data_IF_344953376646
#
_entry.id   IF_344953376646
#
_cell.length_a   1.000
_cell.length_b   1.000
_cell.length_c   1.000
_cell.angle_alpha   90.00
_cell.angle_beta   90.00
_cell.angle_gamma   90.00
#
_symmetry.space_group_name_H-M   'P 1'
#
loop_
_entity.id
_entity.type
_entity.pdbx_description
1 polymer ?
#
# COMPACT_ATOMS: atom_id res chain seq x y z
N UNK A 1 51.97 73.43 -9.82
CA UNK A 1 51.34 74.41 -9.13
C UNK A 1 50.08 74.11 -8.48
N UNK A 2 50.13 74.46 -7.47
CA UNK A 2 49.26 74.14 -6.27
C UNK A 2 47.38 74.22 -6.55
N UNK A 3 46.75 73.17 -6.49
CA UNK A 3 45.09 73.04 -6.53
C UNK A 3 44.47 72.33 -5.37
N UNK A 4 43.96 73.60 -4.59
CA UNK A 4 43.46 73.68 -3.01
C UNK A 4 42.08 72.70 -3.36
N UNK A 5 42.00 72.04 -2.22
CA UNK A 5 40.63 71.02 -1.92
C UNK A 5 39.95 72.46 -1.29
N UNK A 6 38.72 71.64 -1.81
CA UNK A 6 37.48 72.09 -0.85
C UNK A 6 35.98 71.27 -0.56
N UNK A 7 35.82 71.21 0.76
CA UNK A 7 35.24 70.51 1.33
C UNK A 7 33.54 71.25 0.97
N UNK A 8 32.62 70.47 0.86
CA UNK A 8 31.61 70.43 0.56
C UNK A 8 30.44 69.35 1.77
N UNK A 9 29.78 69.83 2.47
CA UNK A 9 29.13 68.57 3.44
C UNK A 9 27.79 67.76 2.87
N UNK A 10 27.57 66.78 3.20
CA UNK A 10 26.79 66.09 2.82
C UNK A 10 24.40 66.61 3.32
N UNK A 11 23.69 66.11 1.85
CA UNK A 11 22.44 66.05 2.19
C UNK A 11 21.65 64.75 1.60
N UNK A 12 22.08 63.61 3.09
CA UNK A 12 21.51 62.55 2.70
C UNK A 12 20.02 62.20 2.60
N UNK A 13 18.94 62.39 2.09
CA UNK A 13 17.37 61.63 1.41
C UNK A 13 18.04 60.28 1.67
N UNK A 14 17.49 59.58 1.88
CA UNK A 14 16.91 58.16 2.36
C UNK A 14 15.31 57.70 2.19
N UNK A 15 15.27 57.62 0.95
CA UNK A 15 13.70 57.00 0.51
C UNK A 15 14.30 55.70 0.48
N UNK A 16 12.92 54.69 1.32
CA UNK A 16 12.95 53.40 1.39
C UNK A 16 12.28 52.85 0.20
N UNK A 17 12.38 52.39 -0.90
CA UNK A 17 11.56 51.64 -1.74
C UNK A 17 11.48 49.79 -1.63
N UNK A 18 10.42 49.55 -0.88
CA UNK A 18 9.97 48.25 -0.75
C UNK A 18 9.83 47.43 -2.27
N UNK A 19 11.23 46.72 -2.65
CA UNK A 19 10.49 45.83 -4.01
C UNK A 19 10.35 44.26 -3.77
N UNK A 20 8.99 44.42 -4.13
CA UNK A 20 8.47 43.13 -3.86
C UNK A 20 8.50 41.91 -5.07
N UNK A 21 9.77 41.06 -4.38
CA UNK A 21 10.14 39.54 -4.97
C UNK A 21 9.23 39.06 -5.35
N UNK A 22 8.44 38.69 -6.92
CA UNK A 22 7.87 38.18 -7.35
C UNK A 22 9.00 36.77 -7.85
N UNK A 23 8.28 35.61 -6.82
CA UNK A 23 8.81 34.22 -7.48
C UNK A 23 8.16 33.57 -8.04
N UNK A 24 9.12 33.64 -9.58
CA UNK A 24 8.22 32.52 -10.79
C UNK A 24 8.62 31.20 -10.11
N UNK A 25 7.09 30.75 -9.65
CA UNK A 25 7.18 29.13 -9.75
C UNK A 25 7.48 28.50 -11.12
N UNK A 26 8.79 28.01 -11.35
CA UNK A 26 8.74 27.59 -12.91
C UNK A 26 8.24 25.96 -12.39
N UNK A 27 6.65 25.49 -13.18
CA UNK A 27 6.42 23.99 -12.94
C UNK A 27 7.54 22.75 -14.15
N UNK A 28 7.92 21.70 -13.07
CA UNK A 28 8.56 21.46 -13.73
C UNK A 28 7.56 20.27 -14.64
N UNK A 29 7.72 20.02 -15.79
CA UNK A 29 7.02 18.99 -16.58
C UNK A 29 7.09 17.51 -16.11
N UNK A 30 5.46 16.77 -15.79
CA UNK A 30 5.66 14.97 -15.56
C UNK A 30 6.59 14.75 -16.70
N UNK A 31 7.08 13.77 -16.83
CA UNK A 31 8.15 13.06 -17.75
C UNK A 31 7.33 11.83 -18.55
N UNK A 32 6.79 11.70 -19.60
CA UNK A 32 6.42 10.65 -20.02
C UNK A 32 6.72 9.29 -20.16
N UNK A 33 6.33 8.24 -20.06
CA UNK A 33 6.76 6.85 -19.93
C UNK A 33 7.51 6.66 -21.57
N UNK A 34 8.38 6.08 -21.88
CA UNK A 34 9.21 5.75 -22.93
C UNK A 34 8.63 4.72 -23.83
N UNK A 35 8.32 5.07 -24.99
CA UNK A 35 8.30 3.39 -25.89
C UNK A 35 9.26 2.50 -25.57
N UNK A 36 9.16 1.36 -26.17
CA UNK A 36 10.37 0.23 -25.88
C UNK A 36 11.73 0.74 -26.54
N UNK A 37 11.32 1.40 -28.20
CA UNK A 37 12.44 2.31 -29.26
C UNK A 37 13.01 2.98 -28.75
N UNK A 38 12.73 4.22 -27.80
CA UNK A 38 12.70 5.14 -27.12
C UNK A 38 13.71 4.36 -25.84
N UNK A 39 13.62 3.61 -25.14
CA UNK A 39 14.53 3.19 -24.13
C UNK A 39 15.70 2.41 -24.77
N UNK A 40 15.44 1.96 -26.08
CA UNK A 40 16.53 0.94 -26.31
C UNK A 40 17.50 1.45 -26.89
N UNK A 41 16.95 2.88 -27.46
CA UNK A 41 18.26 4.36 -28.23
C UNK A 41 18.36 4.70 -27.41
N UNK A 42 18.06 5.07 -25.73
CA UNK A 42 18.73 5.69 -24.82
C UNK A 42 19.78 5.55 -24.33
N UNK A 43 19.94 3.94 -23.44
CA UNK A 43 20.59 3.16 -22.98
C UNK A 43 21.64 3.87 -22.15
N UNK A 44 21.42 4.94 -21.85
CA UNK A 44 22.69 6.01 -21.23
C UNK A 44 22.98 6.34 -19.79
N UNK A 45 22.20 5.10 -19.35
CA UNK A 45 22.47 4.82 -17.61
C UNK A 45 21.04 5.61 -16.73
N UNK A 46 20.39 6.34 -16.96
CA UNK A 46 19.37 6.98 -16.60
C UNK A 46 18.48 6.74 -15.95
N UNK A 47 17.62 6.83 -14.83
CA UNK A 47 16.55 6.18 -14.79
C UNK A 47 14.91 6.71 -15.54
N UNK A 48 14.70 5.71 -16.15
CA UNK A 48 13.49 6.04 -17.11
C UNK A 48 12.39 4.98 -16.96
N UNK A 49 11.10 5.50 -16.89
CA UNK A 49 10.12 4.50 -17.38
C UNK A 49 9.56 4.53 -18.61
N UNK A 50 9.44 3.22 -18.55
CA UNK A 50 9.10 2.16 -19.98
C UNK A 50 8.18 1.55 -20.42
N UNK A 51 7.51 1.30 -21.24
CA UNK A 51 6.09 1.03 -21.33
C UNK A 51 6.10 0.14 -22.79
N UNK A 52 5.64 -1.09 -22.47
CA UNK A 52 6.01 -2.56 -23.61
C UNK A 52 5.12 -3.64 -22.76
N UNK A 53 5.27 -4.56 -24.82
CA UNK A 53 4.62 -5.79 -24.66
C UNK A 53 5.36 -6.84 -24.22
N UNK A 54 5.32 -7.70 -22.82
CA UNK A 54 6.09 -8.90 -22.89
C UNK A 54 6.02 -10.22 -23.98
N UNK A 55 7.04 -9.86 -24.74
CA UNK A 55 7.46 -10.93 -25.55
C UNK A 55 8.40 -11.93 -25.33
N UNK A 56 8.89 -12.00 -24.11
CA UNK A 56 9.59 -13.48 -24.06
C UNK A 56 10.45 -13.57 -22.86
N UNK A 57 11.10 -14.95 -22.55
CA UNK A 57 12.48 -14.66 -21.76
C UNK A 57 13.75 -14.62 -22.13
N UNK A 58 14.16 -13.54 -22.15
CA UNK A 58 15.66 -13.70 -22.87
C UNK A 58 16.66 -14.52 -21.92
N UNK A 59 17.12 -15.77 -22.73
CA UNK A 59 18.36 -16.24 -21.68
C UNK A 59 19.95 -16.08 -22.49
N UNK A 60 20.02 -15.42 -23.36
CA UNK A 60 21.09 -15.13 -24.04
C UNK A 60 20.96 -13.75 -24.91
N UNK A 61 21.99 -13.08 -25.37
CA UNK A 61 22.41 -11.76 -26.04
C UNK A 61 20.97 -12.24 -27.35
N UNK A 62 21.06 -12.66 -28.12
CA UNK A 62 20.32 -12.69 -29.07
C UNK A 62 18.89 -14.06 -28.27
N UNK A 63 19.01 -14.60 -27.86
CA UNK A 63 17.86 -15.63 -27.30
C UNK A 63 16.88 -15.28 -26.37
N UNK A 64 15.86 -15.23 -26.89
CA UNK A 64 14.12 -15.27 -26.32
C UNK A 64 13.76 -16.13 -26.70
N UNK A 65 13.20 -17.16 -25.19
CA UNK A 65 11.79 -18.17 -25.00
C UNK A 65 10.72 -17.74 -25.37
N UNK A 66 10.09 -17.58 -26.31
CA UNK A 66 8.79 -17.58 -26.28
C UNK A 66 7.35 -18.39 -25.49
N UNK A 67 7.97 -19.84 -25.40
CA UNK A 67 7.45 -20.80 -24.23
C UNK A 67 8.37 -21.57 -23.62
N UNK A 68 7.78 -22.21 -22.80
CA UNK A 68 8.99 -23.15 -22.01
C UNK A 68 9.82 -22.41 -21.27
N UNK A 69 9.46 -21.35 -20.42
CA UNK A 69 10.46 -20.55 -19.62
C UNK A 69 11.08 -21.43 -18.50
N UNK A 70 12.19 -21.03 -18.51
CA UNK A 70 13.16 -21.76 -17.31
C UNK A 70 13.16 -20.88 -16.30
N UNK A 71 12.92 -19.41 -16.40
CA UNK A 71 13.93 -18.56 -15.05
C UNK A 71 12.35 -17.53 -15.09
N UNK A 72 12.31 -17.24 -13.80
CA UNK A 72 11.68 -15.93 -13.45
C UNK A 72 13.02 -14.51 -13.38
N UNK A 73 14.07 -14.88 -13.74
CA UNK A 73 14.69 -13.17 -13.75
C UNK A 73 14.74 -12.09 -14.36
N UNK A 74 14.14 -12.66 -15.25
CA UNK A 74 14.04 -11.49 -16.59
C UNK A 74 12.83 -11.68 -17.80
N UNK A 75 12.57 -10.96 -18.19
CA UNK A 75 11.59 -10.97 -19.28
C UNK A 75 11.83 -9.86 -20.25
N UNK A 76 11.76 -9.66 -21.37
CA UNK A 76 11.63 -8.78 -22.73
C UNK A 76 10.32 -8.25 -22.93
N UNK A 77 10.61 -6.79 -23.31
CA UNK A 77 9.54 -5.82 -23.51
C UNK A 77 9.75 -5.53 -24.88
N UNK A 78 8.36 -5.19 -25.81
CA UNK A 78 8.64 -4.61 -27.14
C UNK A 78 7.45 -3.63 -27.32
N UNK A 79 7.51 -2.86 -28.77
CA UNK A 79 6.52 -2.26 -28.79
C UNK A 79 5.21 -2.72 -29.43
N UNK A 80 5.47 -4.02 -29.82
CA UNK A 80 4.06 -5.10 -30.21
C UNK A 80 4.25 -6.28 -29.65
N UNK A 81 3.22 -6.73 -29.17
CA UNK A 81 3.12 -8.19 -28.68
C UNK A 81 3.46 -9.26 -29.46
N UNK A 82 3.38 -9.04 -30.73
CA UNK A 82 4.23 -9.68 -31.82
C UNK A 82 5.48 -9.93 -32.20
N UNK A 83 6.44 -9.19 -31.69
CA UNK A 83 7.66 -8.93 -32.17
C UNK A 83 8.28 -10.36 -31.81
N UNK A 84 9.54 -10.37 -32.79
CA UNK A 84 10.34 -11.63 -32.64
C UNK A 84 12.06 -11.09 -32.91
N UNK A 85 12.24 -9.55 -33.11
CA UNK A 85 13.34 -9.27 -33.60
C UNK A 85 13.71 -8.85 -32.53
N UNK A 86 14.94 -9.50 -31.66
CA UNK A 86 15.64 -9.17 -30.35
C UNK A 86 16.26 -7.47 -30.59
N UNK A 87 16.42 -7.59 -31.34
CA UNK A 87 17.25 -5.88 -31.37
C UNK A 87 16.15 -4.86 -30.83
N UNK A 88 14.82 -5.35 -31.50
CA UNK A 88 13.71 -4.21 -30.96
C UNK A 88 13.29 -4.70 -30.02
N UNK A 89 13.80 -4.99 -28.74
CA UNK A 89 13.16 -5.67 -27.58
C UNK A 89 14.32 -4.65 -26.53
N UNK A 90 13.19 -4.26 -25.27
CA UNK A 90 14.38 -4.22 -23.88
C UNK A 90 14.20 -5.53 -22.84
N UNK A 91 15.74 -6.05 -22.59
CA UNK A 91 15.62 -7.02 -21.74
C UNK A 91 15.80 -6.24 -20.27
N UNK A 92 14.48 -7.00 -19.16
CA UNK A 92 14.32 -6.35 -17.91
C UNK A 92 14.45 -7.72 -17.10
N UNK A 93 15.43 -7.17 -16.13
CA UNK A 93 16.05 -7.68 -14.45
C UNK A 93 14.90 -7.58 -14.06
N UNK A 94 14.08 -8.71 -13.81
CA UNK A 94 13.32 -8.87 -12.42
C UNK A 94 14.35 -9.34 -11.94
N UNK A 95 14.11 -8.47 -10.31
CA UNK A 95 14.94 -8.63 -8.82
C UNK A 95 14.11 -9.18 -8.48
N UNK A 96 14.37 -9.80 -7.29
CA UNK A 96 13.98 -10.99 -6.44
C UNK A 96 12.21 -10.40 -5.74
N UNK A 97 12.16 -8.84 -5.62
CA UNK A 97 10.81 -8.56 -5.16
C UNK A 97 9.69 -8.43 -6.19
N UNK A 98 10.05 -8.85 -7.66
CA UNK A 98 9.54 -8.87 -8.37
C UNK A 98 9.14 -10.28 -9.46
N UNK A 99 9.83 -11.21 -9.02
CA UNK A 99 10.06 -12.37 -9.62
C UNK A 99 8.50 -13.32 -9.29
N UNK A 100 8.07 -13.41 -8.28
CA UNK A 100 7.30 -14.12 -7.86
C UNK A 100 5.55 -13.79 -9.07
N UNK A 101 5.72 -12.15 -9.59
CA UNK A 101 4.68 -11.47 -9.90
C UNK A 101 4.35 -11.34 -11.25
N UNK A 102 6.17 -11.23 -11.66
CA UNK A 102 6.45 -10.47 -13.35
C UNK A 102 7.11 -11.86 -13.76
N UNK A 103 7.78 -13.14 -13.34
CA UNK A 103 8.62 -13.97 -13.69
C UNK A 103 7.70 -15.08 -14.48
N UNK A 104 8.50 -15.19 -15.91
CA UNK A 104 7.62 -16.11 -17.03
C UNK A 104 7.34 -17.41 -17.07
N UNK A 105 8.38 -17.68 -16.13
CA UNK A 105 7.94 -19.23 -15.61
C UNK A 105 7.13 -19.42 -14.34
N UNK A 106 6.75 -18.76 -13.48
CA UNK A 106 6.07 -18.39 -12.58
C UNK A 106 4.49 -18.05 -12.99
N UNK A 107 4.65 -16.85 -14.24
CA UNK A 107 3.28 -16.31 -14.67
C UNK A 107 3.71 -16.31 -15.92
N UNK A 108 3.52 -17.53 -16.97
CA UNK A 108 3.47 -17.78 -18.23
C UNK A 108 1.91 -17.10 -18.98
N UNK A 109 1.58 -16.53 -18.09
CA UNK A 109 0.10 -15.58 -19.03
C UNK A 109 0.48 -14.27 -18.94
N UNK A 110 1.39 -13.85 -18.86
CA UNK A 110 2.02 -12.39 -19.09
C UNK A 110 2.40 -12.22 -20.36
N UNK A 111 2.63 -13.18 -20.92
CA UNK A 111 3.14 -12.63 -22.44
C UNK A 111 1.78 -12.40 -23.15
N UNK A 112 2.70 -11.57 -23.95
CA UNK A 112 1.46 -10.45 -24.68
C UNK A 112 0.78 -9.35 -24.06
N UNK A 113 0.80 -9.34 -22.66
CA UNK A 113 0.50 -7.98 -21.40
C UNK A 113 1.58 -7.33 -21.74
N UNK A 114 0.98 -5.89 -21.84
CA UNK A 114 1.46 -4.63 -21.53
C UNK A 114 2.13 -4.24 -20.10
N UNK A 115 3.55 -4.04 -20.18
CA UNK A 115 3.71 -4.07 -18.76
C UNK A 115 4.35 -2.33 -18.74
N UNK A 116 4.36 -1.82 -17.99
CA UNK A 116 5.14 -0.26 -17.36
C UNK A 116 6.22 -0.72 -16.37
N UNK A 117 7.38 -0.32 -17.39
CA UNK A 117 8.74 -0.65 -15.86
C UNK A 117 9.61 0.91 -15.83
N UNK A 118 9.51 0.68 -14.62
CA UNK A 118 11.02 1.99 -13.92
C UNK A 118 12.14 1.46 -13.54
N UNK A 119 13.10 2.02 -14.11
CA UNK A 119 14.33 1.67 -13.44
C UNK A 119 15.46 2.20 -14.48
N UNK A 120 16.78 1.70 -14.31
CA UNK A 120 18.25 2.14 -14.97
C UNK A 120 17.95 1.38 -16.15
N UNK A 121 18.05 2.39 -17.45
CA UNK A 121 18.19 2.11 -18.60
C UNK A 121 19.61 1.45 -18.61
N UNK A 122 19.60 0.45 -18.94
CA UNK A 122 21.61 0.13 -18.67
C UNK A 122 21.33 -1.54 -19.41
N UNK A 123 22.48 -1.69 -20.13
CA UNK A 123 22.70 -3.28 -20.51
C UNK A 123 22.52 -4.63 -19.79
N UNK A 124 21.88 -4.95 -20.49
CA UNK A 124 21.21 -6.53 -19.70
C UNK A 124 21.35 -7.34 -20.63
N UNK A 125 22.42 -8.59 -20.62
CA UNK A 125 22.77 -9.86 -20.94
C UNK A 125 23.64 -8.77 -22.80
N UNK A 126 24.35 -7.99 -22.15
CA UNK A 126 24.92 -7.08 -23.39
C UNK A 126 24.12 -7.24 -24.44
N UNK A 127 22.57 -6.50 -23.90
CA UNK A 127 21.67 -6.41 -25.12
C UNK A 127 21.28 -4.84 -24.07
N UNK A 128 20.57 -4.11 -25.10
CA UNK A 128 19.71 -3.01 -24.65
C UNK A 128 18.79 -3.58 -23.45
N UNK A 129 18.93 -2.71 -22.02
CA UNK A 129 18.19 -3.11 -21.17
C UNK A 129 17.87 -2.27 -19.71
N UNK A 130 17.58 -2.62 -19.19
CA UNK A 130 16.47 -2.17 -17.45
C UNK A 130 17.02 -2.75 -16.98
N UNK A 131 17.76 -2.53 -15.78
CA UNK A 131 18.43 -2.57 -14.58
C UNK A 131 17.70 -2.06 -13.32
N UNK A 132 18.01 -2.57 -12.29
CA UNK A 132 17.17 -2.31 -10.98
C UNK A 132 15.58 -1.98 -11.10
N UNK A 133 15.23 -2.45 -11.39
CA UNK A 133 13.91 -1.67 -11.65
C UNK A 133 13.36 -1.16 -10.31
N UNK A 134 12.53 -0.23 -9.96
CA UNK A 134 11.92 0.22 -8.80
C UNK A 134 10.39 0.55 -8.96
N UNK A 135 9.67 0.16 -10.20
CA UNK A 135 8.13 0.02 -10.16
C UNK A 135 8.43 -0.96 -11.33
N UNK A 136 6.79 -1.88 -11.44
CA UNK A 136 6.77 -3.02 -12.21
C UNK A 136 5.28 -3.23 -12.23
N UNK A 137 4.54 -3.01 -13.43
CA UNK A 137 2.99 -3.18 -13.11
C UNK A 137 2.51 -3.35 -14.20
N UNK A 138 1.14 -3.95 -15.14
CA UNK A 138 0.19 -4.04 -16.59
C UNK A 138 -0.26 -2.51 -16.57
N UNK A 139 0.18 -2.14 -17.80
CA UNK A 139 -0.25 -1.37 -18.51
C UNK A 139 -2.04 -1.37 -18.57
N UNK A 140 -2.47 -0.60 -18.27
CA UNK A 140 -4.33 -1.00 -18.70
C UNK A 140 -4.72 -1.45 -17.24
N UNK A 141 -4.32 -1.99 -16.23
CA UNK A 141 -4.32 -1.52 -15.15
C UNK A 141 -4.11 0.14 -15.22
N UNK A 142 -5.05 1.03 -14.43
CA UNK A 142 -4.81 2.15 -14.07
C UNK A 142 -3.76 2.38 -13.16
N UNK A 143 -3.12 3.20 -13.28
CA UNK A 143 -1.62 3.22 -12.35
C UNK A 143 -2.35 4.29 -11.06
N UNK A 144 -2.74 4.04 -10.41
CA UNK A 144 -2.99 4.44 -9.21
C UNK A 144 -1.89 5.49 -9.05
N UNK A 145 -2.06 6.58 -9.05
CA UNK A 145 -0.75 7.36 -8.99
C UNK A 145 -0.41 7.64 -8.05
N UNK A 146 1.18 6.89 -7.62
CA UNK A 146 1.60 7.38 -6.43
C UNK A 146 1.47 8.42 -7.28
N UNK A 147 0.90 9.84 -6.67
CA UNK A 147 1.27 10.79 -5.99
C UNK A 147 2.86 10.46 -5.21
N UNK A 148 3.87 11.28 -5.85
CA UNK A 148 5.19 11.63 -4.80
C UNK A 148 4.09 12.48 -4.14
N UNK A 149 3.93 12.10 -2.50
CA UNK A 149 3.32 13.31 -1.69
C UNK A 149 4.33 14.05 -1.68
N UNK A 150 4.25 15.33 -2.51
CA UNK A 150 4.63 16.70 -2.00
C UNK A 150 4.94 16.72 -0.49
N UNK A 151 6.48 16.35 0.18
CA UNK A 151 6.76 16.15 1.14
C UNK A 151 5.96 16.38 2.59
N UNK A 152 5.56 15.19 2.83
CA UNK A 152 5.38 14.74 4.07
C UNK A 152 6.02 13.64 5.01
N UNK A 153 7.34 13.84 5.56
CA UNK A 153 8.20 12.96 6.03
C UNK A 153 8.64 11.42 5.02
N UNK A 154 9.57 11.59 5.19
CA UNK A 154 9.67 9.06 4.54
C UNK A 154 9.86 8.71 5.46
N UNK A 155 8.70 7.44 5.27
CA UNK A 155 8.68 6.60 6.26
C UNK A 155 9.19 5.69 7.20
N UNK A 156 10.67 6.09 6.47
CA UNK A 156 11.92 5.65 7.04
C UNK A 156 12.00 6.59 8.51
N UNK A 157 12.42 8.04 8.51
CA UNK A 157 11.81 8.78 9.48
C UNK A 157 10.88 8.48 10.48
N UNK A 158 9.80 7.93 9.93
CA UNK A 158 8.29 7.60 11.24
C UNK A 158 8.66 6.44 11.97
N UNK A 159 9.61 5.27 11.42
CA UNK A 159 9.75 3.95 12.07
C UNK A 159 10.89 4.27 12.97
N UNK A 160 11.79 5.23 12.76
CA UNK A 160 12.98 5.71 13.36
C UNK A 160 13.52 4.49 14.23
N UNK A 161 12.84 4.68 15.53
CA UNK A 161 12.70 4.08 16.40
C UNK A 161 12.61 2.45 16.91
N UNK A 162 11.58 1.88 15.75
CA UNK A 162 11.59 0.34 15.59
C UNK A 162 13.04 0.12 15.00
N UNK A 163 13.85 0.67 13.92
CA UNK A 163 14.70 0.38 13.05
C UNK A 163 15.60 -0.54 14.05
N UNK A 164 16.17 -1.78 13.74
CA UNK A 164 16.93 -2.95 13.90
C UNK A 164 16.58 -3.43 15.05
N UNK A 165 15.19 -3.63 15.37
CA UNK A 165 14.92 -4.20 16.52
C UNK A 165 13.85 -5.43 16.27
N UNK A 166 13.81 -6.03 17.08
CA UNK A 166 12.99 -7.37 16.68
C UNK A 166 12.37 -8.03 17.82
N UNK A 167 11.33 -8.95 18.27
CA UNK A 167 10.66 -9.61 19.56
C UNK A 167 10.03 -8.40 20.25
N UNK A 168 9.99 -8.40 21.56
CA UNK A 168 9.54 -7.71 22.67
C UNK A 168 10.01 -5.91 22.37
N UNK A 169 11.13 -5.80 21.79
CA UNK A 169 11.98 -4.55 21.94
C UNK A 169 11.12 -3.74 20.32
N UNK A 170 10.96 -4.51 19.61
CA UNK A 170 10.41 -4.13 18.19
C UNK A 170 8.82 -3.87 18.68
N UNK A 171 7.87 -4.56 19.59
CA UNK A 171 6.35 -4.63 20.02
C UNK A 171 6.70 -3.10 20.98
N UNK A 172 6.92 -3.10 21.71
CA UNK A 172 6.80 -1.56 22.67
C UNK A 172 7.63 -0.68 21.82
N UNK A 173 8.57 -0.78 20.62
CA UNK A 173 9.15 0.37 19.86
C UNK A 173 7.89 0.93 18.89
N UNK A 174 7.00 -0.28 18.35
CA UNK A 174 6.12 0.25 17.47
C UNK A 174 5.15 0.86 18.34
N UNK A 175 4.66 0.14 19.66
CA UNK A 175 3.40 0.22 20.01
C UNK A 175 4.03 2.07 20.35
N UNK A 176 4.65 2.42 20.69
CA UNK A 176 5.16 4.02 21.71
C UNK A 176 5.08 4.53 20.45
N UNK A 177 5.33 4.71 19.14
CA UNK A 177 5.12 5.20 17.69
C UNK A 177 3.57 5.61 17.41
N UNK A 178 3.15 4.28 17.10
CA UNK A 178 1.99 4.09 16.41
C UNK A 178 0.57 4.73 17.41
N UNK A 179 0.80 4.51 18.78
CA UNK A 179 -0.08 5.50 20.02
C UNK A 179 -0.62 6.22 20.40
N UNK A 180 0.39 7.59 19.28
CA UNK A 180 0.70 8.98 18.97
C UNK A 180 -0.40 8.75 17.75
N UNK A 181 -1.89 9.29 18.07
CA UNK A 181 -2.85 9.18 16.46
C UNK A 181 -4.02 10.71 17.57
N UNK A 182 -3.92 11.37 16.16
CA UNK A 182 -5.84 11.91 16.27
C UNK A 182 -6.58 10.88 16.01
N UNK A 183 -7.47 10.97 16.95
CA UNK A 183 -8.95 10.45 17.37
C UNK A 183 -9.88 11.35 16.77
N UNK A 184 -10.83 10.38 16.17
CA UNK A 184 -11.88 10.67 15.49
C UNK A 184 -13.56 10.04 15.96
N UNK A 185 -14.58 11.55 15.57
CA UNK A 185 -15.61 10.87 16.28
C UNK A 185 -16.22 9.78 15.58
N UNK A 186 -17.21 9.03 16.15
CA UNK A 186 -17.93 7.34 15.28
C UNK A 186 -18.72 8.19 14.12
N UNK A 187 -19.09 9.55 14.45
CA UNK A 187 -19.50 10.15 12.93
C UNK A 187 -19.24 10.11 12.29
N UNK A 188 -17.87 10.79 12.46
CA UNK A 188 -16.48 11.02 11.57
C UNK A 188 -15.83 9.87 10.52
N UNK A 189 -16.14 8.60 11.28
CA UNK A 189 -15.52 7.37 10.37
C UNK A 189 -16.51 7.42 9.52
N UNK A 190 -17.61 8.03 9.38
CA UNK A 190 -18.36 7.38 7.73
C UNK A 190 -17.87 8.15 6.85
N UNK A 191 -17.85 9.44 7.00
CA UNK A 191 -16.49 10.53 6.09
C UNK A 191 -14.85 9.79 5.67
N UNK A 192 -14.49 9.03 6.47
CA UNK A 192 -13.09 8.54 6.72
C UNK A 192 -12.99 7.17 5.61
N UNK A 193 -14.28 6.47 5.79
CA UNK A 193 -14.04 5.06 5.35
C UNK A 193 -14.96 5.17 3.79
N UNK A 194 -15.66 6.55 3.03
CA UNK A 194 -15.58 6.80 1.81
C UNK A 194 -14.48 7.21 1.31
N UNK A 195 -13.55 7.98 1.94
CA UNK A 195 -11.89 8.24 1.73
C UNK A 195 -11.12 6.92 1.45
N UNK A 196 -11.20 6.45 2.83
CA UNK A 196 -10.46 5.21 2.33
C UNK A 196 -9.99 4.18 1.79
N UNK A 197 -11.80 3.99 1.63
CA UNK A 197 -11.96 2.33 1.29
C UNK A 197 -12.62 2.93 -0.18
N UNK A 198 -12.46 4.26 -0.71
CA UNK A 198 -13.17 4.19 -2.11
C UNK A 198 -12.79 3.59 -3.04
N UNK A 199 -13.33 2.80 -3.83
CA UNK A 199 -13.32 2.15 -5.21
C UNK A 199 -12.17 2.90 -6.05
N UNK A 200 -11.68 2.20 -6.57
CA UNK A 200 -10.39 2.66 -7.72
C UNK A 200 -10.82 2.85 -9.33
N UNK A 201 -12.06 2.09 -9.45
CA UNK A 201 -12.48 2.27 -10.50
C UNK A 201 -13.91 3.22 -10.34
N UNK A 202 -14.35 3.24 -8.96
CA UNK A 202 -15.63 4.46 -9.17
C UNK A 202 -15.30 5.06 -7.85
N UNK A 203 -14.86 6.42 -8.22
CA UNK A 203 -15.03 7.41 -6.78
C UNK A 203 -15.80 7.60 -6.43
N UNK A 204 -17.61 7.31 -6.94
CA UNK A 204 -18.85 7.41 -5.75
C UNK A 204 -19.02 5.82 -5.19
N UNK A 205 -18.17 5.24 -5.01
CA UNK A 205 -18.52 4.24 -4.31
C UNK A 205 -16.81 3.51 -3.54
N UNK A 206 -17.61 2.61 -2.47
CA UNK A 206 -17.06 1.99 -1.53
C UNK A 206 -16.50 0.37 -2.24
N UNK A 207 -15.17 0.28 -1.48
CA UNK A 207 -14.93 -1.68 -1.76
C UNK A 207 -15.55 -2.02 -0.46
N UNK A 208 -16.45 -3.48 -0.67
CA UNK A 208 -16.66 -4.07 0.83
C UNK A 208 -15.35 -4.64 1.14
N UNK A 209 -15.28 -5.09 1.93
CA UNK A 209 -14.45 -5.63 2.52
C UNK A 209 -14.24 -7.31 2.61
N UNK A 210 -15.14 -8.23 2.97
CA UNK A 210 -15.57 -9.50 2.95
C UNK A 210 -16.41 -9.46 1.87
N UNK A 211 -17.27 -9.31 1.15
CA UNK A 211 -17.98 -9.19 -0.05
C UNK A 211 -17.21 -9.08 -1.49
N UNK A 212 -16.24 -7.95 -0.85
CA UNK A 212 -15.62 -7.47 -2.48
C UNK A 212 -16.46 -6.61 -3.54
N UNK A 213 -17.45 -6.59 -2.96
CA UNK A 213 -18.39 -5.34 -4.02
C UNK A 213 -18.13 -3.86 -3.74
N UNK A 214 -17.91 -2.93 -5.05
CA UNK A 214 -18.15 -1.65 -4.86
C UNK A 214 -20.19 -1.33 -5.16
N UNK A 215 -20.07 -0.13 -3.79
CA UNK A 215 -21.28 -0.10 -3.27
C UNK A 215 -20.88 1.68 -3.23
N UNK A 216 -22.10 1.90 -3.71
CA UNK A 216 -22.28 3.77 -3.06
C UNK A 216 -22.06 4.15 -2.16
N UNK A 217 -21.49 5.45 -1.95
CA UNK A 217 -20.87 5.79 -0.68
C UNK A 217 -22.16 6.45 -0.16
N UNK A 218 -23.23 6.32 -0.86
CA UNK A 218 -25.00 7.08 -0.11
C UNK A 218 -25.61 6.01 0.48
N UNK A 219 -25.44 4.83 0.47
CA UNK A 219 -26.05 3.78 0.90
C UNK A 219 -25.61 3.31 2.14
N UNK A 220 -25.07 3.88 3.22
CA UNK A 220 -24.63 3.90 4.05
C UNK A 220 -25.20 3.84 5.40
N UNK A 221 -25.72 2.80 6.18
CA UNK A 221 -26.48 2.62 7.64
C UNK A 221 -26.75 1.56 8.44
N UNK A 222 -28.13 0.81 8.20
CA UNK A 222 -28.14 -0.20 8.70
C UNK A 222 -29.77 -0.68 7.97
N UNK A 223 -30.07 -0.77 7.22
CA UNK A 223 -31.20 -1.14 6.52
C UNK A 223 -30.31 -2.15 5.37
N UNK A 224 -31.53 -3.14 4.61
CA UNK A 224 -31.15 -4.00 3.94
C UNK A 224 -30.39 -3.59 3.02
N UNK A 225 -29.35 -3.98 2.08
CA UNK A 225 -28.76 -3.23 1.31
C UNK A 225 -27.53 -2.67 1.72
N UNK A 226 -27.34 -1.91 2.82
CA UNK A 226 -26.81 -0.68 2.99
C UNK A 226 -25.34 -1.27 3.17
N UNK A 227 -24.90 -0.82 3.29
CA UNK A 227 -23.17 -0.82 4.21
C UNK A 227 -23.29 0.12 5.31
N UNK A 228 -22.35 -1.16 6.63
CA UNK A 228 -22.12 -0.67 7.76
C UNK A 228 -20.72 -0.53 8.00
N UNK A 229 -20.43 -0.01 9.44
CA UNK A 229 -19.20 -0.12 9.93
C UNK A 229 -18.43 -1.64 10.68
N UNK A 230 -17.55 -2.27 9.56
CA UNK A 230 -17.69 -3.44 10.16
C UNK A 230 -16.06 -3.28 11.13
N UNK A 231 -16.37 -3.55 12.50
CA UNK A 231 -15.01 -3.61 13.51
C UNK A 231 -14.62 -5.00 13.19
N UNK A 232 -13.11 -4.97 12.58
CA UNK A 232 -12.61 -6.18 12.50
C UNK A 232 -11.78 -6.80 13.61
N UNK A 233 -11.31 -6.11 14.58
CA UNK A 233 -11.47 -6.20 15.78
C UNK A 233 -12.83 -6.58 16.51
N UNK A 234 -13.49 -7.01 16.89
CA UNK A 234 -15.33 -7.18 17.10
C UNK A 234 -15.33 -6.39 18.43
N UNK A 235 -15.90 -5.30 18.55
CA UNK A 235 -16.01 -4.54 19.73
C UNK A 235 -16.49 -5.29 21.39
N UNK A 236 -16.82 -6.19 21.25
CA UNK A 236 -17.17 -7.46 22.14
C UNK A 236 -16.03 -7.98 22.75
N UNK A 237 -14.76 -8.35 21.97
CA UNK A 237 -13.59 -8.90 22.54
C UNK A 237 -12.44 -7.23 23.48
N UNK A 238 -13.20 -7.26 24.17
CA UNK A 238 -12.78 -5.93 24.84
C UNK A 238 -13.57 -5.03 25.68
N UNK A 239 -14.65 -4.94 25.16
CA UNK A 239 -15.76 -4.17 25.67
C UNK A 239 -16.14 -2.69 25.09
N UNK A 240 -15.20 -2.35 24.23
CA UNK A 240 -14.53 -0.85 23.74
C UNK A 240 -15.75 0.09 23.05
N UNK A 241 -16.81 -0.98 22.54
CA UNK A 241 -18.34 -0.06 22.34
C UNK A 241 -17.80 0.98 21.06
N UNK A 242 -18.08 2.26 21.20
CA UNK A 242 -17.73 2.92 19.89
C UNK A 242 -17.17 4.81 20.44
N UNK A 243 -16.79 4.50 21.41
CA UNK A 243 -16.16 5.31 22.36
C UNK A 243 -14.90 6.00 21.38
N UNK A 244 -14.30 7.19 21.32
CA UNK A 244 -13.21 7.23 20.51
C UNK A 244 -11.72 7.07 20.76
N UNK A 245 -11.14 5.85 20.46
CA UNK A 245 -10.06 4.75 20.53
C UNK A 245 -10.42 3.76 19.95
N UNK A 246 -10.36 2.65 20.12
CA UNK A 246 -10.53 1.23 19.38
C UNK A 246 -11.85 1.48 18.59
N UNK A 247 -12.65 2.10 19.12
CA UNK A 247 -13.95 2.10 18.81
C UNK A 247 -14.37 2.54 17.58
N UNK A 248 -13.41 3.46 17.01
CA UNK A 248 -13.40 4.76 16.06
C UNK A 248 -11.71 4.89 15.06
N UNK A 249 -11.42 3.62 15.54
CA UNK A 249 -10.14 3.32 14.61
C UNK A 249 -9.95 2.80 13.60
N UNK A 250 -9.59 3.82 12.64
CA UNK A 250 -10.08 3.16 10.76
C UNK A 250 -8.77 2.58 10.44
N UNK A 251 -7.82 2.10 11.03
CA UNK A 251 -6.78 0.86 10.52
C UNK A 251 -7.53 0.38 10.70
N UNK A 252 -8.47 -0.48 11.69
CA UNK A 252 -9.45 -1.70 11.63
C UNK A 252 -10.90 -1.60 11.31
N UNK A 253 -11.19 -0.15 11.03
CA UNK A 253 -13.33 -0.25 10.58
C UNK A 253 -13.15 -0.34 9.15
N UNK A 254 -13.98 -0.88 8.63
CA UNK A 254 -13.97 -1.45 7.15
C UNK A 254 -15.35 -1.10 6.55
N UNK A 255 -16.04 -0.33 5.78
CA UNK A 255 -17.21 -0.36 4.76
C UNK A 255 -17.46 -1.91 4.37
N UNK A 256 -18.50 -2.53 5.19
CA UNK A 256 -19.35 -3.98 4.89
C UNK A 256 -20.85 -4.09 4.32
N UNK A 257 -21.02 -4.91 3.77
CA UNK A 257 -22.60 -4.95 3.95
C UNK A 257 -22.81 -5.72 5.46
N UNK A 258 -23.95 -4.92 5.58
CA UNK A 258 -25.08 -5.07 6.70
C UNK A 258 -25.40 -6.71 7.16
N UNK A 259 -25.57 -7.19 6.06
CA UNK A 259 -26.24 -8.72 6.21
C UNK A 259 -24.47 -10.02 6.69
N UNK A 260 -23.56 -9.34 5.59
CA UNK A 260 -22.41 -10.12 5.88
C UNK A 260 -21.46 -9.81 6.85
N UNK A 261 -21.67 -8.34 7.33
CA UNK A 261 -21.07 -8.13 9.12
C UNK A 261 -22.06 -8.50 9.98
N UNK A 262 -23.33 -9.31 9.58
CA UNK A 262 -24.05 -9.51 11.19
C UNK A 262 -23.70 -11.20 10.83
N UNK A 263 -23.30 -11.61 9.88
CA UNK A 263 -22.98 -12.91 9.57
C UNK A 263 -21.50 -13.24 10.43
N UNK A 264 -20.62 -12.43 10.24
CA UNK A 264 -18.93 -12.11 11.12
C UNK A 264 -19.67 -11.98 12.54
N UNK A 265 -20.32 -11.07 12.92
CA UNK A 265 -20.75 -10.99 14.20
C UNK A 265 -19.69 -10.73 15.00
N UNK A 266 -18.92 -11.35 15.93
CA UNK A 266 -18.06 -11.67 16.59
C UNK A 266 -17.32 -12.83 16.49
N UNK A 267 -16.94 -13.57 15.87
CA UNK A 267 -16.24 -14.39 15.64
C UNK A 267 -15.08 -14.22 15.39
N UNK A 268 -14.33 -15.19 15.96
CA UNK A 268 -12.53 -14.92 15.46
C UNK A 268 -12.27 -15.48 14.20
N UNK A 269 -11.14 -15.39 13.59
CA UNK A 269 -10.54 -15.52 12.03
C UNK A 269 -9.72 -17.05 12.31
N UNK A 270 -10.07 -17.86 11.30
CA UNK A 270 -9.92 -18.81 11.04
C UNK A 270 -10.03 -19.76 9.82
N UNK A 271 -9.81 -21.09 9.14
CA UNK A 271 -9.97 -21.30 7.70
C UNK A 271 -10.96 -22.38 8.45
N UNK A 272 -12.26 -22.60 7.37
CA UNK A 272 -13.25 -23.70 6.97
C UNK A 272 -14.73 -23.06 7.37
N UNK A 273 -15.50 -23.90 7.33
CA UNK A 273 -16.84 -23.58 7.06
C UNK A 273 -17.90 -23.97 6.09
N UNK A 274 -18.97 -23.11 6.53
CA UNK A 274 -20.24 -23.41 5.12
C UNK A 274 -19.83 -21.71 4.07
N UNK A 275 -20.02 -21.65 3.12
CA UNK A 275 -19.85 -20.49 2.24
C UNK A 275 -21.24 -19.44 2.54
N UNK A 276 -20.70 -18.02 2.62
CA UNK A 276 -21.52 -17.23 2.88
C UNK A 276 -21.75 -16.24 1.99
N UNK A 277 -23.61 -16.42 1.64
CA UNK A 277 -24.19 -16.00 0.74
C UNK A 277 -24.02 -14.55 -0.27
N UNK A 278 -23.83 -13.63 0.34
CA UNK A 278 -23.35 -12.45 -0.01
C UNK A 278 -22.19 -11.88 -0.10
N UNK A 279 -21.06 -12.73 0.40
CA UNK A 279 -19.54 -13.07 0.54
C UNK A 279 -18.55 -14.17 0.00
N UNK A 280 -19.02 -14.01 -1.87
CA UNK A 280 -18.19 -15.47 -2.14
C UNK A 280 -17.06 -15.33 -1.68
N UNK A 281 -16.25 -16.71 -1.62
CA UNK A 281 -14.90 -16.84 -1.16
C UNK A 281 -15.16 -16.83 0.49
N UNK A 282 -16.04 -16.36 1.15
CA UNK A 282 -15.55 -15.85 2.72
C UNK A 282 -16.32 -17.61 2.86
N UNK A 283 -15.80 -18.13 4.25
CA UNK A 283 -16.64 -19.19 4.63
C UNK A 283 -17.39 -18.50 6.13
N UNK A 284 -17.88 -19.59 6.81
CA UNK A 284 -18.16 -19.42 8.33
C UNK A 284 -18.66 -20.21 8.67
N UNK A 285 -18.12 -20.71 10.34
CA UNK A 285 -18.95 -21.67 11.00
C UNK A 285 -19.52 -21.42 12.53
N UNK A 286 -19.16 -21.87 13.51
CA UNK A 286 -20.27 -21.24 14.95
C UNK A 286 -19.28 -20.14 15.38
N UNK A 287 -18.15 -20.13 14.99
CA UNK A 287 -16.94 -19.73 16.13
C UNK A 287 -15.96 -18.84 15.42
N UNK A 288 -15.96 -19.73 14.07
CA UNK A 288 -14.93 -18.54 12.85
C UNK A 288 -15.44 -17.71 11.76
N UNK A 289 -14.82 -17.03 11.10
CA UNK A 289 -14.85 -16.75 10.11
C UNK A 289 -13.90 -16.58 8.96
N UNK A 290 -13.51 -16.95 7.60
CA UNK A 290 -13.01 -17.45 6.82
C UNK A 290 -12.90 -15.72 6.03
N UNK A 291 -11.92 -14.72 5.63
CA UNK A 291 -12.57 -13.77 4.54
C UNK A 291 -11.97 -14.36 3.07
N UNK A 292 -12.66 -14.06 1.82
CA UNK A 292 -12.27 -14.16 0.95
C UNK A 292 -10.56 -14.02 0.56
N UNK A 293 -9.60 -14.77 0.07
CA UNK A 293 -8.45 -14.72 -0.29
C UNK A 293 -7.73 -13.51 -0.61
N UNK A 294 -8.33 -12.50 -1.06
CA UNK A 294 -7.62 -11.02 -1.47
C UNK A 294 -8.02 -9.83 -0.23
N UNK A 295 -8.34 -10.56 0.94
CA UNK A 295 -8.40 -9.20 2.28
C UNK A 295 -7.72 -10.77 3.50
N UNK A 296 -7.32 -11.46 3.14
CA UNK A 296 -6.90 -12.58 4.09
C UNK A 296 -5.69 -11.94 4.97
N UNK A 297 -5.04 -11.21 4.18
CA UNK A 297 -3.86 -10.47 4.60
C UNK A 297 -3.85 -9.15 5.35
N UNK A 298 -4.77 -8.10 4.66
CA UNK A 298 -5.65 -6.75 5.12
C UNK A 298 -6.28 -7.55 6.77
N UNK A 299 -7.03 -8.45 7.06
CA UNK A 299 -7.57 -8.98 8.04
C UNK A 299 -6.58 -9.28 8.82
N UNK A 300 -5.23 -9.40 9.12
CA UNK A 300 -4.55 -9.92 9.54
C UNK A 300 -3.65 -9.10 10.27
N UNK A 301 -3.65 -8.12 9.30
CA UNK A 301 -2.35 -6.35 9.55
C UNK A 301 -3.31 -5.49 10.81
N UNK A 302 -4.19 -6.10 10.04
CA UNK A 302 -5.40 -4.67 11.24
C UNK A 302 -5.70 -5.62 12.38
N UNK A 303 -5.35 -6.98 12.49
CA UNK A 303 -5.70 -7.33 13.91
C UNK A 303 -4.08 -7.63 14.34
N UNK A 304 -2.94 -7.49 13.66
CA UNK A 304 -1.76 -7.50 14.22
C UNK A 304 -1.52 -5.89 15.07
N UNK A 305 -2.10 -4.60 14.04
CA UNK A 305 -2.07 -3.84 14.30
C UNK A 305 -2.46 -3.39 16.04
N UNK A 306 -3.81 -3.77 15.77
CA UNK A 306 -4.73 -3.59 16.91
C UNK A 306 -4.31 -4.24 17.98
N UNK A 307 -3.45 -4.94 17.97
CA UNK A 307 -3.03 -5.71 19.53
C UNK A 307 -1.33 -5.08 19.88
N UNK A 308 -1.02 -4.06 18.44
CA UNK A 308 0.67 -3.79 19.07
C UNK A 308 0.02 -2.00 19.56
N UNK A 309 -0.80 -1.55 18.98
CA UNK A 309 -1.62 0.04 19.05
C UNK A 309 -2.54 -0.27 20.23
N UNK A 310 -3.28 -1.17 21.24
CA UNK A 310 -3.73 -1.53 22.46
C UNK A 310 -3.47 -2.16 22.90
N UNK A 311 -2.08 -1.87 23.66
CA UNK A 311 -1.43 -2.68 24.88
C UNK A 311 -1.68 -2.25 26.42
N UNK A 312 -2.76 -1.36 26.78
CA UNK A 312 -3.61 -1.27 27.73
C UNK A 312 -2.93 -0.27 29.03
N UNK A 313 -1.86 0.51 28.18
CA UNK A 313 -0.99 1.61 28.69
C UNK A 313 -1.96 3.11 28.75
N UNK A 314 -2.74 3.53 28.22
CA UNK A 314 -3.54 4.57 27.63
C UNK A 314 -5.11 4.43 27.92
N UNK A 315 -5.56 3.46 28.56
CA UNK A 315 -6.78 3.42 29.13
C UNK A 315 -7.97 2.44 28.76
N UNK A 316 -7.22 1.84 27.02
CA UNK A 316 -7.89 0.93 26.54
C UNK A 316 -7.62 -0.27 27.02
N UNK A 317 -8.56 -1.38 26.76
CA UNK A 317 -8.25 -2.36 26.95
C UNK A 317 -6.79 -2.95 26.40
N UNK A 318 -6.30 -3.84 26.85
CA UNK A 318 -5.35 -4.64 26.26
C UNK A 318 -5.36 -5.74 25.18
N UNK A 319 -5.63 -5.70 24.20
CA UNK A 319 -5.48 -6.07 23.02
C UNK A 319 -4.81 -7.79 22.37
N UNK A 320 -4.99 -8.76 22.88
CA UNK A 320 -4.03 -9.59 22.46
C UNK A 320 -4.17 -10.36 20.97
N UNK A 321 -2.88 -11.04 20.40
CA UNK A 321 -3.68 -11.75 19.50
C UNK A 321 -3.14 -13.28 20.48
N UNK A 322 -3.92 -14.09 20.54
CA UNK A 322 -3.40 -16.15 20.33
C UNK A 322 -3.90 -16.68 19.58
N UNK A 323 -3.57 -18.07 19.52
CA UNK A 323 -3.81 -19.34 18.83
C UNK A 323 -5.28 -19.75 19.17
N UNK A 324 -6.34 -19.27 19.73
CA UNK A 324 -7.11 -19.87 20.29
C UNK A 324 -8.70 -18.85 19.59
N UNK A 325 -9.68 -20.23 18.95
CA UNK A 325 -11.22 -19.22 18.45
C UNK A 325 -11.72 -19.44 20.07
N UNK A 326 -12.80 -19.00 19.96
CA UNK A 326 -14.33 -19.03 20.84
C UNK A 326 -13.68 -18.01 22.24
N UNK A 327 -13.19 -16.94 22.06
CA UNK A 327 -12.49 -16.30 22.89
C UNK A 327 -13.41 -15.66 24.02
N UNK A 328 -14.76 -15.19 23.42
CA UNK A 328 -15.72 -14.61 24.31
C UNK A 328 -15.94 -13.62 23.97
N UNK A 329 -15.61 -12.70 25.21
CA UNK A 329 -15.89 -11.85 25.31
C UNK A 329 -14.32 -10.74 25.92
N UNK A 330 -13.44 -11.64 26.29
CA UNK A 330 -11.96 -11.48 26.37
C UNK A 330 -11.13 -10.59 25.74
N UNK A 331 -10.40 -9.71 25.76
CA UNK A 331 -9.65 -9.07 24.50
C UNK A 331 -8.62 -9.42 23.69
N UNK A 332 -9.16 -10.81 22.96
CA UNK A 332 -8.05 -11.72 22.06
C UNK A 332 -8.74 -11.83 21.08
N UNK A 333 -8.32 -11.91 20.36
CA UNK A 333 -8.42 -12.63 18.86
C UNK A 333 -7.40 -13.34 18.32
N UNK A 334 -8.28 -14.87 17.92
CA UNK A 334 -6.73 -15.87 17.18
C UNK A 334 -7.73 -16.42 16.15
N UNK A 335 -7.07 -17.21 15.10
CA UNK A 335 -5.88 -17.87 15.24
C UNK A 335 -4.76 -17.00 14.74
N UNK A 336 -3.79 -16.33 15.50
CA UNK A 336 -2.28 -15.99 15.11
C UNK A 336 -1.71 -16.57 14.23
N UNK A 337 -1.09 -18.10 14.54
CA UNK A 337 -0.75 -18.52 13.65
C UNK A 337 -1.25 -19.13 12.02
N UNK A 338 -2.97 -18.99 11.93
CA UNK A 338 -4.08 -18.64 10.75
C UNK A 338 -3.44 -17.37 10.00
N UNK A 339 -3.39 -16.33 11.27
CA UNK A 339 -3.39 -14.72 10.83
C UNK A 339 -1.76 -14.67 10.15
N UNK A 340 -1.00 -15.15 10.66
CA UNK A 340 0.45 -15.24 10.24
C UNK A 340 0.67 -15.89 9.03
N UNK A 341 -0.02 -16.51 8.96
CA UNK A 341 0.22 -17.82 7.32
C UNK A 341 -0.85 -16.47 6.39
N UNK A 342 -2.03 -16.05 6.87
CA UNK A 342 -2.74 -14.87 5.53
C UNK A 342 -1.56 -14.05 5.07
N UNK A 343 -1.14 -13.44 6.33
CA UNK A 343 -0.23 -12.24 5.80
C UNK A 343 0.87 -13.00 5.20
N UNK A 344 1.39 -13.26 5.03
CA UNK A 344 2.22 -14.30 4.38
C UNK A 344 1.86 -14.39 2.79
N UNK A 345 0.68 -14.92 2.95
CA UNK A 345 -0.24 -15.44 1.32
C UNK A 345 -0.46 -14.27 0.73
N UNK A 346 -0.80 -13.17 1.47
CA UNK A 346 -1.44 -12.08 0.84
C UNK A 346 -0.72 -11.07 1.52
N UNK A 347 0.64 -10.44 0.53
CA UNK A 347 0.89 -9.32 1.19
C UNK A 347 0.27 -7.98 0.73
N UNK A 348 1.09 -6.77 0.98
CA UNK A 348 0.11 -5.57 0.87
C UNK A 348 0.20 -4.97 -0.79
N UNK A 349 -1.30 -4.92 -0.75
CA UNK A 349 -1.68 -4.32 -2.08
C UNK A 349 -1.66 -2.84 -2.45
N UNK A 350 -1.61 -2.22 -3.13
CA UNK A 350 -1.75 -0.80 -3.59
C UNK A 350 -2.99 -0.47 -3.21
N UNK A 351 -4.04 -0.58 -3.05
CA UNK A 351 -5.19 -0.53 -2.34
C UNK A 351 -5.22 -0.37 -0.72
N UNK A 352 -4.78 -1.42 0.21
CA UNK A 352 -4.52 -1.41 1.35
C UNK A 352 -2.95 -0.21 1.61
N UNK A 353 -2.02 -0.23 1.37
CA UNK A 353 -1.22 0.88 1.29
C UNK A 353 -1.76 2.45 0.86
N UNK A 354 -2.89 2.58 -0.22
CA UNK A 354 -2.87 3.72 -0.10
C UNK A 354 -3.99 4.00 0.56
N UNK A 355 -4.70 3.19 1.19
CA UNK A 355 -5.63 2.89 2.42
C UNK A 355 -5.02 3.77 4.09
N UNK A 356 -3.33 3.05 4.56
CA UNK A 356 -2.66 3.54 5.71
C UNK A 356 -2.28 4.80 4.90
N UNK A 357 -1.98 5.74 4.14
CA UNK A 357 -1.13 6.50 3.62
C UNK A 357 -2.65 7.67 3.48
N UNK A 358 -3.80 7.46 3.30
CA UNK A 358 -5.11 8.06 3.39
C UNK A 358 -5.49 8.16 5.09
N UNK A 359 -5.18 7.26 5.69
CA UNK A 359 -5.55 7.60 7.50
C UNK A 359 -4.35 8.43 7.62
N UNK A 360 -3.29 7.98 7.67
CA UNK A 360 -2.17 9.07 7.94
C UNK A 360 -2.49 10.12 7.55
N UNK A 361 -2.50 10.50 6.38
CA UNK A 361 -2.19 12.20 5.51
C UNK A 361 -3.50 12.72 6.14
N UNK A 362 -4.92 12.23 6.47
CA UNK A 362 -6.22 13.16 6.85
C UNK A 362 -7.13 12.71 7.73
N UNK A 363 -6.31 11.69 8.63
CA UNK A 363 -7.73 11.32 9.63
C UNK A 363 -6.72 10.90 10.88
N UNK A 364 -6.41 10.30 10.86
CA UNK A 364 -5.68 9.63 12.09
C UNK A 364 -4.11 10.26 12.21
N UNK A 365 -3.15 10.42 11.83
CA UNK A 365 -2.15 10.62 11.76
C UNK A 365 -1.01 9.92 12.15
N UNK A 366 -1.33 8.45 12.49
CA UNK A 366 -1.08 7.24 12.60
C UNK A 366 -0.62 6.09 11.01
N UNK A 367 -0.10 5.22 11.32
CA UNK A 367 0.52 4.48 10.02
C UNK A 367 0.08 2.78 11.05
N UNK A 368 -0.25 2.20 10.08
CA UNK A 368 0.11 0.53 10.56
C UNK A 368 1.44 -0.04 9.79
N UNK A 369 2.15 -0.47 10.71
CA UNK A 369 3.34 -0.89 10.66
C UNK A 369 3.69 -2.41 9.80
N UNK A 370 2.37 -3.09 9.76
CA UNK A 370 2.33 -4.00 9.32
C UNK A 370 2.08 -4.15 7.48
N UNK A 371 1.43 -2.75 7.03
CA UNK A 371 1.18 -2.47 5.68
C UNK A 371 2.68 -2.00 5.24
N UNK A 372 3.06 -0.69 6.26
CA UNK A 372 4.47 -0.58 5.45
C UNK A 372 6.05 -1.21 5.66
N UNK A 373 5.89 -2.05 7.11
CA UNK A 373 7.23 -3.33 7.17
C UNK A 373 6.76 -4.21 7.44
N UNK A 374 5.73 -5.37 6.34
CA UNK A 374 5.02 -6.69 6.84
C UNK A 374 6.46 -7.30 7.82
N UNK A 375 7.76 -7.68 6.98
CA UNK A 375 8.60 -8.50 7.72
C UNK A 375 8.56 -8.06 9.22
N UNK A 376 7.57 -7.16 9.76
CA UNK A 376 7.91 -6.82 11.15
C UNK A 376 7.04 -7.86 12.06
N UNK A 377 6.14 -8.66 10.85
CA UNK A 377 5.00 -9.56 11.88
C UNK A 377 5.80 -10.44 12.29
N UNK A 378 6.92 -11.37 11.59
CA UNK A 378 8.04 -12.10 11.58
C UNK A 378 8.82 -11.82 12.51
N UNK A 379 9.15 -10.59 12.85
CA UNK A 379 10.02 -10.19 13.74
C UNK A 379 9.91 -10.34 14.92
N UNK A 380 7.82 -10.43 15.32
CA UNK A 380 7.82 -9.99 16.65
C UNK A 380 7.40 -11.93 17.09
N UNK A 381 5.99 -12.34 15.90
CA UNK A 381 5.49 -13.43 16.07
C UNK A 381 6.16 -14.48 15.65
N UNK A 382 7.11 -14.74 14.37
CA UNK A 382 7.55 -16.01 13.94
C UNK A 382 8.84 -16.71 14.95
N UNK A 383 8.90 -16.79 15.84
CA UNK A 383 9.56 -17.45 16.75
C UNK A 383 8.94 -18.66 17.29
#
# INVERSE_FOLDING_TARGET
>A
MSGTRRIAVAVALTLAAAGAVVVAASTAAVAADLSVAQAVAAQDGRSASVVGYVVGQPTATSTVLRSGFTGDTALALADTAGETGATRMLYVQITAAYRASFGLQSNPSLMGRRLVVAGQLTAYFSHAGLKSPTAMSLAGATPTPTVTPTASGPVEPYYAAAAGKTGPALRAALHGIIKVQTTISYDQVWDALKDTDQDPGNSANVILLYSGRSQSKSTNGGGADDWNREHVWAKSHGDFGTATGPGTDVHHLRPEDVSVNAVRGNKDFDTGGSAVGEAPGCLTDSDSFEPRAAVKGDVARMLMYMAIRYEGDDGWPDLELNDLVGNGTAPRIGRLSVLLQWHRQDPPDAFERRRNERIYAAWQHNRNPFIDHPEWAAAIWGS
#
